data_IF_488204888656
#
_entry.id   IF_488204888656
#
_cell.length_a   1.000
_cell.length_b   1.000
_cell.length_c   1.000
_cell.angle_alpha   90.00
_cell.angle_beta   90.00
_cell.angle_gamma   90.00
#
_symmetry.space_group_name_H-M   'P 1'
#
loop_
_entity.id
_entity.type
_entity.pdbx_description
1 polymer ?
#
# COMPACT_ATOMS: atom_id res chain seq x y z
N UNK A 1 4.68 -2.43 -21.04
CA UNK A 1 6.10 -2.47 -20.38
C UNK A 1 6.31 -3.49 -19.16
N UNK A 2 7.72 -3.35 -18.66
CA UNK A 2 8.20 -4.33 -17.63
C UNK A 2 8.01 -3.77 -16.61
N UNK A 3 7.68 -4.29 -15.80
CA UNK A 3 7.62 -3.97 -13.88
C UNK A 3 9.27 -4.84 -13.62
N UNK A 4 10.23 -4.43 -13.94
CA UNK A 4 11.78 -5.05 -13.57
C UNK A 4 12.29 -3.87 -12.10
N UNK A 5 13.70 -5.03 -12.52
CA UNK A 5 14.39 -4.23 -10.87
C UNK A 5 14.54 -3.28 -11.30
N UNK A 6 14.88 -2.24 -12.78
CA UNK A 6 15.73 -1.06 -12.64
C UNK A 6 14.26 0.00 -12.71
N UNK A 7 12.85 -0.50 -12.92
CA UNK A 7 12.00 0.37 -12.55
C UNK A 7 11.97 0.02 -10.32
N UNK A 8 11.97 -0.83 -10.21
CA UNK A 8 12.03 -0.88 -8.70
C UNK A 8 12.58 -0.29 -8.27
N UNK A 9 14.09 -0.41 -8.72
CA UNK A 9 15.26 0.47 -7.95
C UNK A 9 15.10 2.25 -8.23
N UNK A 10 14.66 2.75 -9.01
CA UNK A 10 14.57 3.72 -9.96
C UNK A 10 13.08 4.44 -8.59
N UNK A 11 12.18 3.73 -8.49
CA UNK A 11 10.82 4.32 -7.91
C UNK A 11 12.03 4.19 -6.10
N UNK A 12 12.54 3.04 -5.76
CA UNK A 12 13.21 3.47 -4.72
C UNK A 12 13.98 4.22 -4.07
N UNK A 13 14.66 4.67 -4.78
CA UNK A 13 15.75 5.57 -5.20
C UNK A 13 14.71 6.95 -4.68
N UNK A 14 13.72 7.64 -5.98
CA UNK A 14 13.04 8.90 -5.59
C UNK A 14 12.23 8.39 -4.01
N UNK A 15 11.55 7.04 -3.32
CA UNK A 15 11.53 7.11 -2.20
C UNK A 15 11.96 7.35 -0.98
N UNK A 16 13.77 7.39 -1.29
CA UNK A 16 14.41 7.30 -0.09
C UNK A 16 14.36 9.21 0.04
N UNK A 17 14.48 9.86 -1.37
CA UNK A 17 14.92 11.21 -1.76
C UNK A 17 13.52 12.02 -0.75
N UNK A 18 12.46 11.43 -1.12
CA UNK A 18 11.01 12.00 -0.73
C UNK A 18 10.86 12.52 0.62
N UNK A 19 10.62 13.50 0.87
CA UNK A 19 10.26 13.32 2.28
C UNK A 19 9.43 13.16 3.08
N UNK A 20 8.70 12.21 2.35
CA UNK A 20 7.73 11.33 2.62
C UNK A 20 8.07 9.80 2.58
N UNK A 21 9.00 9.51 2.49
CA UNK A 21 9.57 8.12 2.73
C UNK A 21 9.08 6.96 1.62
N UNK A 22 8.51 7.72 0.49
CA UNK A 22 7.85 6.82 -0.29
C UNK A 22 7.37 7.30 -1.81
N UNK A 23 6.93 6.62 -2.65
CA UNK A 23 6.78 7.23 -4.20
C UNK A 23 5.94 6.25 -4.59
N UNK A 24 5.01 6.56 -5.40
CA UNK A 24 3.99 5.91 -5.73
C UNK A 24 4.07 6.12 -7.44
N UNK A 25 3.45 5.14 -8.00
CA UNK A 25 3.68 4.98 -9.71
C UNK A 25 2.71 4.30 -9.80
N UNK A 26 1.09 5.04 -10.86
CA UNK A 26 -0.11 4.94 -11.14
C UNK A 26 0.13 3.73 -12.87
N UNK A 27 -0.20 2.35 -12.55
CA UNK A 27 -0.47 2.08 -13.84
C UNK A 27 -1.54 2.67 -14.70
N UNK A 28 -2.53 2.91 -14.11
CA UNK A 28 -3.63 3.30 -15.06
C UNK A 28 -3.13 3.77 -16.20
N UNK A 29 -4.33 3.25 -17.10
CA UNK A 29 -4.48 3.67 -18.83
C UNK A 29 -4.64 5.52 -18.47
N UNK A 30 -5.64 5.94 -17.84
CA UNK A 30 -5.94 7.13 -17.66
C UNK A 30 -6.66 7.85 -16.06
N UNK A 31 -6.63 8.86 -15.56
CA UNK A 31 -7.70 9.10 -14.60
C UNK A 31 -8.74 8.51 -14.88
N UNK A 32 -9.75 8.43 -15.62
CA UNK A 32 -10.76 7.92 -15.75
C UNK A 32 -10.95 6.09 -15.78
N UNK A 33 -10.00 5.86 -15.68
CA UNK A 33 -9.37 4.15 -15.61
C UNK A 33 -10.31 3.88 -14.04
N UNK A 34 -11.13 2.53 -14.80
CA UNK A 34 -11.69 1.90 -12.77
C UNK A 34 -11.11 1.24 -12.13
N UNK A 35 -10.35 0.71 -12.82
CA UNK A 35 -8.88 -0.63 -12.68
C UNK A 35 -7.78 -0.24 -11.89
N UNK A 36 -7.71 0.23 -10.89
CA UNK A 36 -6.65 0.74 -9.81
C UNK A 36 -5.62 0.03 -9.94
N UNK A 37 -4.48 0.61 -10.18
CA UNK A 37 -3.57 -0.42 -10.27
C UNK A 37 -2.03 0.49 -9.78
N UNK A 38 -1.31 0.44 -8.88
CA UNK A 38 -0.30 1.40 -8.24
C UNK A 38 0.69 0.74 -7.79
N UNK A 39 1.76 0.85 -8.38
CA UNK A 39 3.41 1.05 -7.18
C UNK A 39 3.40 1.98 -6.40
N UNK A 40 3.63 1.05 -4.96
CA UNK A 40 4.76 1.82 -4.12
C UNK A 40 5.45 1.13 -3.65
N UNK A 41 6.17 2.39 -3.79
CA UNK A 41 7.93 2.30 -3.23
C UNK A 41 8.06 2.78 -2.10
N UNK A 42 7.87 2.17 -0.74
CA UNK A 42 7.92 2.42 0.51
C UNK A 42 9.42 2.77 1.57
N UNK A 43 10.09 3.35 2.06
CA UNK A 43 11.20 2.88 2.99
C UNK A 43 10.56 3.16 4.41
N UNK A 44 12.12 2.12 5.49
CA UNK A 44 11.34 2.36 6.90
C UNK A 44 11.34 3.73 7.17
N UNK A 45 10.31 4.19 8.01
CA UNK A 45 10.25 5.62 9.03
C UNK A 45 8.98 6.43 8.23
N UNK A 46 8.45 5.75 6.62
CA UNK A 46 7.23 6.25 6.37
C UNK A 46 5.71 6.27 7.28
N UNK A 47 5.14 6.94 6.68
CA UNK A 47 3.82 7.30 7.85
C UNK A 47 2.77 7.12 6.61
N UNK A 48 2.42 6.04 7.00
CA UNK A 48 0.99 6.39 6.39
C UNK A 48 0.01 5.96 7.62
N UNK A 49 -1.21 6.58 7.04
CA UNK A 49 -2.34 6.82 8.26
C UNK A 49 -3.01 5.51 8.03
N UNK A 50 -3.75 4.70 9.60
CA UNK A 50 -4.41 4.07 9.81
C UNK A 50 -6.13 4.30 9.03
N UNK A 51 -6.67 3.49 7.68
CA UNK A 51 -7.45 3.55 6.65
C UNK A 51 -8.39 2.71 6.37
N UNK A 52 -9.59 3.26 5.77
CA UNK A 52 -10.05 1.85 4.85
C UNK A 52 -10.40 2.48 3.61
N UNK A 53 -11.12 1.44 2.84
CA UNK A 53 -11.41 2.22 1.56
C UNK A 53 -13.08 1.00 1.59
N UNK A 54 -14.32 2.21 1.76
CA UNK A 54 -15.84 1.82 1.66
C UNK A 54 -16.30 0.80 0.56
N UNK A 55 -15.89 1.69 -1.00
CA UNK A 55 -16.63 0.74 -1.91
C UNK A 55 -15.42 -0.10 -2.58
N UNK A 56 -14.30 -0.62 -2.21
CA UNK A 56 -13.56 -1.19 -3.16
C UNK A 56 -12.64 -2.15 -1.74
N UNK A 57 -12.36 -3.47 -2.14
CA UNK A 57 -11.69 -4.71 -1.63
C UNK A 57 -10.46 -4.26 -2.54
N UNK A 58 -8.82 -4.46 -1.86
CA UNK A 58 -7.78 -4.00 -2.00
C UNK A 58 -7.23 -5.24 -2.14
N UNK A 59 -6.42 -5.84 -3.31
CA UNK A 59 -5.34 -6.48 -3.00
C UNK A 59 -4.10 -6.19 -3.38
N UNK A 60 -3.05 -6.35 -2.60
CA UNK A 60 -1.69 -6.04 -1.95
C UNK A 60 -0.89 -7.49 -2.38
N UNK A 61 0.22 -6.74 -3.11
CA UNK A 61 1.29 -7.88 -3.30
C UNK A 61 2.29 -7.50 -2.99
N UNK A 62 3.27 -8.15 -2.12
CA UNK A 62 4.37 -7.60 -1.91
C UNK A 62 5.67 -8.25 -3.27
N UNK A 63 6.16 -7.46 -3.92
CA UNK A 63 6.98 -7.41 -5.45
C UNK A 63 8.67 -7.69 -4.56
N UNK A 64 8.97 -6.80 -4.11
CA UNK A 64 10.09 -6.98 -3.13
C UNK A 64 10.02 -6.62 -1.70
N UNK A 65 10.98 -6.65 -0.84
CA UNK A 65 11.15 -6.23 0.46
C UNK A 65 10.24 -6.74 1.52
N UNK A 66 9.93 -6.36 2.87
CA UNK A 66 9.60 -6.77 3.79
C UNK A 66 8.26 -5.70 4.63
N UNK A 67 7.24 -5.75 4.52
CA UNK A 67 5.74 -5.37 5.75
C UNK A 67 5.39 -5.85 6.27
N UNK A 68 4.46 -5.32 7.26
CA UNK A 68 3.83 -5.60 8.00
C UNK A 68 2.00 -5.21 7.92
N UNK A 69 1.22 -5.74 7.54
CA UNK A 69 -0.41 -4.95 7.67
C UNK A 69 -0.77 -4.93 8.88
N UNK A 70 -0.86 -4.27 9.56
CA UNK A 70 -1.53 -4.21 10.45
C UNK A 70 -3.07 -4.03 10.12
N UNK A 71 -4.33 -4.27 10.76
CA UNK A 71 -5.36 -4.58 11.16
C UNK A 71 -6.24 -4.13 11.95
N UNK A 72 -7.28 -2.93 12.02
CA UNK A 72 -7.83 -2.32 13.07
C UNK A 72 -9.22 -2.56 13.14
N UNK A 73 -9.58 -2.52 14.52
CA UNK A 73 -11.27 -2.64 14.57
C UNK A 73 -11.57 -1.06 14.60
N UNK A 74 -12.93 -0.91 14.29
CA UNK A 74 -13.58 0.37 14.57
C UNK A 74 -13.23 1.79 15.76
N UNK A 75 -12.80 0.91 17.00
CA UNK A 75 -12.18 1.55 18.22
C UNK A 75 -10.62 1.81 17.78
N UNK A 76 -10.12 1.36 17.01
CA UNK A 76 -8.52 1.58 16.79
C UNK A 76 -8.04 0.82 17.31
N UNK A 77 -8.21 -0.36 17.66
CA UNK A 77 -7.68 -1.66 18.03
C UNK A 77 -7.18 -2.60 17.28
N UNK A 78 -5.86 -3.29 17.58
CA UNK A 78 -5.04 -3.61 16.94
C UNK A 78 -5.90 -5.38 16.77
N UNK A 79 -6.65 -5.61 15.94
CA UNK A 79 -7.21 -7.14 15.50
C UNK A 79 -6.47 -8.16 14.78
N UNK A 80 -5.30 -7.56 13.66
CA UNK A 80 -4.23 -8.66 13.09
C UNK A 80 -3.67 -8.05 12.60
N UNK A 81 -2.10 -8.93 11.94
CA UNK A 81 -1.20 -8.86 11.83
C UNK A 81 -0.67 -9.86 10.91
N UNK A 82 -0.05 -9.33 9.33
CA UNK A 82 0.05 -10.27 8.32
C UNK A 82 1.23 -9.65 8.05
N UNK A 83 2.42 -10.51 8.04
CA UNK A 83 3.98 -10.27 7.46
C UNK A 83 3.68 -10.28 5.89
N UNK A 84 4.35 -9.78 5.23
CA UNK A 84 4.23 -9.72 3.82
C UNK A 84 5.66 -9.78 3.63
N UNK A 85 6.21 -10.56 2.45
CA UNK A 85 7.52 -10.35 2.04
C UNK A 85 7.75 -11.97 1.59
N UNK A 86 9.22 -12.12 1.75
CA UNK A 86 9.34 -13.89 1.44
C UNK A 86 9.58 -14.18 2.28
N UNK A 87 9.89 -14.05 3.61
CA UNK A 87 9.63 -15.02 5.01
C UNK A 87 8.27 -15.34 5.26
N UNK A 88 7.33 -14.52 4.22
CA UNK A 88 5.80 -14.21 5.12
C UNK A 88 4.74 -14.89 3.90
N UNK A 89 3.93 -14.28 3.91
CA UNK A 89 2.57 -14.28 3.04
C UNK A 89 3.13 -13.34 1.47
N UNK A 90 3.22 -14.02 0.29
CA UNK A 90 3.33 -12.67 -0.83
C UNK A 90 2.18 -11.66 -1.06
N UNK A 91 1.01 -11.99 -0.85
CA UNK A 91 0.02 -11.04 -1.16
C UNK A 91 -1.16 -11.57 0.16
N UNK A 92 -1.91 -10.37 -0.18
CA UNK A 92 -3.15 -10.37 0.60
C UNK A 92 -4.50 -9.65 0.10
N UNK A 93 -5.75 -10.05 0.61
CA UNK A 93 -6.66 -9.31 0.20
C UNK A 93 -7.41 -8.79 1.34
N UNK A 94 -7.38 -7.02 1.46
CA UNK A 94 -8.09 -6.39 2.33
C UNK A 94 -9.65 -5.98 2.03
N UNK A 95 -10.87 -6.64 2.50
CA UNK A 95 -11.67 -6.48 2.35
C UNK A 95 -12.25 -5.25 2.35
N UNK A 96 -13.27 -4.84 1.94
CA UNK A 96 -14.31 -3.52 2.03
C UNK A 96 -14.26 -3.11 3.57
N UNK A 97 -14.03 -1.94 3.61
CA UNK A 97 -14.00 -1.53 5.24
C UNK A 97 -13.25 -1.93 6.36
N UNK A 98 -12.14 -2.62 5.87
CA UNK A 98 -11.47 -3.18 7.16
C UNK A 98 -10.47 -2.18 7.02
N UNK A 99 -10.12 -1.60 8.79
CA UNK A 99 -9.20 -0.82 8.95
C UNK A 99 -7.96 -1.03 8.70
N UNK A 100 -7.14 -0.08 7.81
CA UNK A 100 -5.77 -1.09 7.79
C UNK A 100 -4.22 -0.06 7.91
N UNK A 101 -3.49 -0.31 8.19
CA UNK A 101 -2.01 0.75 7.86
C UNK A 101 -0.91 -0.48 7.39
N UNK A 102 -0.21 -0.34 5.86
CA UNK A 102 0.79 -1.42 6.12
C UNK A 102 2.18 -0.29 6.71
N UNK A 103 2.98 -1.51 7.09
CA UNK A 103 4.21 -0.45 8.28
C UNK A 103 5.22 -1.17 7.11
N UNK A 104 6.07 -0.49 6.20
CA UNK A 104 7.71 -0.97 5.59
C UNK A 104 8.52 -1.59 6.65
N UNK A 105 9.13 -2.34 6.85
CA UNK A 105 10.31 -2.58 7.55
C UNK A 105 11.82 -2.97 7.01
N UNK A 106 11.31 -2.81 5.50
CA UNK A 106 13.10 -3.08 4.68
C UNK A 106 13.19 -1.98 3.76
N UNK A 107 14.27 -1.38 3.89
CA UNK A 107 14.61 -0.25 2.34
C UNK A 107 15.08 -1.02 1.12
N UNK A 108 13.90 -0.65 0.10
CA UNK A 108 13.68 -1.27 -1.26
C UNK A 108 12.78 -1.47 -1.31
N UNK A 109 11.66 -1.38 -0.35
CA UNK A 109 10.29 -2.79 -0.51
C UNK A 109 9.63 -1.76 -1.52
N UNK A 110 9.02 -2.53 -2.56
CA UNK A 110 8.22 -1.93 -3.52
C UNK A 110 6.86 -3.46 -3.20
N UNK A 111 5.56 -2.59 -2.88
CA UNK A 111 4.21 -3.28 -3.11
C UNK A 111 3.46 -3.11 -4.76
N UNK A 112 2.09 -3.51 -5.09
CA UNK A 112 1.47 -3.54 -6.06
C UNK A 112 0.15 -3.34 -5.78
N UNK A 113 -0.39 -2.37 -5.84
CA UNK A 113 -1.89 -1.96 -5.08
C UNK A 113 -2.93 -2.66 -6.31
N UNK A 114 -4.15 -3.05 -6.26
CA UNK A 114 -5.51 -3.01 -6.68
C UNK A 114 -6.50 -2.91 -6.43
N UNK A 115 -7.26 -2.26 -6.93
CA UNK A 115 -7.97 -1.99 -6.19
C UNK A 115 -9.63 -1.33 -7.13
N UNK A 116 -10.29 -2.32 -7.57
CA UNK A 116 -11.78 -1.84 -8.08
C UNK A 116 -12.60 -1.06 -8.07
N UNK A 117 -12.97 -0.30 -9.29
CA UNK A 117 -14.33 0.99 -9.68
C UNK A 117 -13.10 2.07 -9.43
N UNK A 118 -13.54 3.35 -9.59
CA UNK A 118 -13.15 4.84 -10.20
C UNK A 118 -11.87 5.23 -8.91
N UNK A 119 -11.08 5.71 -9.00
CA UNK A 119 -10.53 6.33 -7.90
C UNK A 119 -11.30 7.81 -6.76
N UNK A 120 -11.16 7.69 -5.80
CA UNK A 120 -11.89 8.43 -4.92
C UNK A 120 -11.13 8.73 -3.85
N UNK A 121 -10.71 10.21 -3.83
CA UNK A 121 -9.81 10.67 -2.42
C UNK A 121 -10.43 9.90 -0.98
N UNK A 122 -9.45 9.31 -0.37
CA UNK A 122 -9.88 8.94 1.37
C UNK A 122 -10.55 10.16 1.80
N UNK A 123 -11.85 9.78 2.36
CA UNK A 123 -12.17 11.10 3.29
C UNK A 123 -11.70 11.39 4.65
N UNK A 124 -11.93 12.09 5.40
CA UNK A 124 -11.30 12.39 6.74
C UNK A 124 -12.33 11.24 7.81
N UNK A 125 -13.70 10.96 7.53
CA UNK A 125 -14.35 9.66 7.60
C UNK A 125 -13.43 8.12 7.50
N UNK A 126 -12.89 7.83 6.84
CA UNK A 126 -12.09 6.80 6.58
C UNK A 126 -10.57 7.21 6.91
N UNK A 127 -10.18 7.97 7.90
CA UNK A 127 -8.64 7.99 8.30
C UNK A 127 -9.11 7.74 10.23
N UNK A 128 -8.31 6.79 10.79
CA UNK A 128 -8.59 6.90 12.31
C UNK A 128 -7.41 7.70 12.73
N UNK A 129 -7.92 8.78 14.07
CA UNK A 129 -7.05 9.89 14.51
C UNK A 129 -6.54 8.94 15.52
N UNK A 130 -4.98 8.49 15.33
CA UNK A 130 -4.36 7.65 16.44
C UNK A 130 -3.39 8.42 17.24
#
# INVERSE_FOLDING_TARGET
MNIDKQLLDNLSEQAKASSRLRMNYDLRTSPADTSQRMLNALEPGTVLPVHRHRASTEVVVMLRGRGVQWLYDDAGNVTGKVELGEDGIPAMVVEKGQWHRLECLESGTVIVEFKDGPYEPISPADILSM
#
